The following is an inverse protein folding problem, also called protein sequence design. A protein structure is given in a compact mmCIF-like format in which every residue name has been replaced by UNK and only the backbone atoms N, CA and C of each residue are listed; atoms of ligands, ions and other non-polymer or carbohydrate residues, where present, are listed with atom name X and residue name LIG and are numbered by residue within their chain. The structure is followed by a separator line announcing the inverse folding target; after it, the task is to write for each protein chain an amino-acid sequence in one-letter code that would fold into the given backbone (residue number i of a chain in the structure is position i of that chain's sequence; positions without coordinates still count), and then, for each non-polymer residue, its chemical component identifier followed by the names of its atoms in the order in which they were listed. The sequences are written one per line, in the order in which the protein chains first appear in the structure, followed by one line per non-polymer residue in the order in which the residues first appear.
data_IF_259640980850
#
_entry.id   IF_259640980850
#
_cell.length_a   1.000
_cell.length_b   1.000
_cell.length_c   1.000
_cell.angle_alpha   90.00
_cell.angle_beta   90.00
_cell.angle_gamma   90.00
#
_symmetry.space_group_name_H-M   'P 1'
#
loop_
_entity.id
_entity.type
_entity.pdbx_description
1 polymer ?
#
# COMPACT_ATOMS: atom_id res chain seq x y z
N UNK A 1 -6.54 10.16 1.55
CA UNK A 1 -6.06 8.12 0.94
C UNK A 1 -4.75 8.70 0.38
N UNK A 2 -3.49 8.50 0.90
CA UNK A 2 -2.31 8.33 -0.17
C UNK A 2 -1.79 7.35 -0.69
N UNK A 3 -1.33 7.70 -1.62
CA UNK A 3 -0.51 6.28 -2.94
C UNK A 3 1.29 6.37 -2.49
N UNK A 4 1.29 5.16 -1.96
CA UNK A 4 2.67 5.04 -1.81
C UNK A 4 3.08 3.98 -2.53
N UNK A 5 4.74 3.75 -2.75
CA UNK A 5 5.48 2.50 -3.22
C UNK A 5 6.10 2.11 -2.13
N UNK A 6 6.23 0.48 -2.16
CA UNK A 6 6.72 -0.34 -0.90
C UNK A 6 8.38 -1.13 -2.25
N UNK A 7 9.09 -0.57 -2.54
CA UNK A 7 10.08 -1.03 -2.74
C UNK A 7 11.17 -2.73 -2.35
N UNK A 8 10.27 -3.63 -2.61
CA UNK A 8 10.92 -4.75 -2.10
C UNK A 8 9.59 -5.50 -1.65
N UNK A 9 9.12 -6.73 -2.16
CA UNK A 9 8.19 -7.98 -1.46
C UNK A 9 8.75 -9.02 -0.54
N UNK A 10 9.79 -8.57 0.13
CA UNK A 10 10.65 -9.48 1.80
C UNK A 10 9.92 -8.88 2.78
N UNK A 11 10.20 -9.74 3.65
CA UNK A 11 9.11 -9.60 5.30
C UNK A 11 8.96 -7.99 5.73
N UNK A 12 9.75 -7.55 5.77
CA UNK A 12 10.08 -6.12 5.70
C UNK A 12 8.88 -5.16 4.90
N UNK A 13 9.16 -5.26 4.02
CA UNK A 13 8.19 -4.32 2.66
C UNK A 13 7.13 -4.58 2.57
N UNK A 14 6.73 -6.38 2.63
CA UNK A 14 5.35 -6.73 2.77
C UNK A 14 4.38 -6.16 4.27
N UNK A 15 5.45 -6.31 5.07
CA UNK A 15 4.27 -5.65 6.39
C UNK A 15 4.26 -4.50 6.22
N UNK A 16 5.41 -3.84 6.08
CA UNK A 16 5.24 -2.34 5.78
C UNK A 16 3.96 -2.19 4.82
N UNK A 17 4.14 -2.36 3.55
CA UNK A 17 2.81 -2.50 3.26
C UNK A 17 1.61 -2.71 3.83
N UNK A 18 1.36 -4.02 4.27
CA UNK A 18 0.05 -4.27 4.59
C UNK A 18 0.04 -3.68 6.05
N UNK A 19 1.04 -2.79 7.00
CA UNK A 19 0.64 -1.72 7.84
C UNK A 19 -0.16 -0.13 7.00
N UNK A 20 0.27 0.07 5.64
CA UNK A 20 -0.33 1.37 5.10
C UNK A 20 -1.58 0.95 4.66
N UNK A 21 -1.84 -0.29 4.14
CA UNK A 21 -3.09 -0.31 3.91
C UNK A 21 -4.48 -1.13 4.90
N UNK A 22 -3.70 -1.48 5.96
CA UNK A 22 -4.31 -1.50 7.22
C UNK A 22 -4.84 -0.36 7.51
N UNK A 23 -4.53 0.88 7.36
CA UNK A 23 -4.52 2.46 7.59
C UNK A 23 -5.36 2.65 6.15
N UNK A 24 -5.59 2.29 5.33
CA UNK A 24 -6.60 2.72 4.48
C UNK A 24 -6.25 3.58 3.29
N UNK A 25 -4.63 2.79 3.15
CA UNK A 25 -3.85 3.70 2.04
C UNK A 25 -3.87 2.88 0.87
N UNK A 26 -3.63 3.36 -0.53
CA UNK A 26 -3.32 2.54 -1.85
C UNK A 26 -1.58 2.56 -1.40
N UNK A 27 -1.02 1.33 -1.70
CA UNK A 27 -0.04 0.37 -1.92
C UNK A 27 0.42 -0.29 -3.08
N UNK A 28 1.49 0.26 -4.01
CA UNK A 28 2.24 -0.34 -4.72
C UNK A 28 3.20 -0.83 -4.55
N UNK A 29 3.68 -2.32 -4.51
CA UNK A 29 4.72 -3.35 -4.00
C UNK A 29 5.80 -3.94 -5.32
N UNK A 30 6.63 -3.55 -5.35
CA UNK A 30 7.07 -4.12 -6.30
C UNK A 30 8.56 -4.96 -6.25
N UNK A 31 8.95 -5.90 -6.71
CA UNK A 31 9.94 -6.98 -6.46
C UNK A 31 10.16 -7.55 -8.11
N UNK A 32 11.79 -7.50 -7.98
CA UNK A 32 12.26 -8.11 -9.11
C UNK A 32 11.96 -9.56 -9.18
N UNK A 33 11.47 -10.04 -7.79
CA UNK A 33 11.65 -11.40 -7.86
C UNK A 33 10.08 -11.85 -8.05
N UNK A 34 9.08 -12.81 -8.95
CA UNK A 34 8.25 -13.26 -9.50
C UNK A 34 7.28 -13.81 -8.59
N UNK A 35 8.25 -14.74 -8.02
CA UNK A 35 7.96 -16.12 -6.51
C UNK A 35 7.67 -14.65 -5.49
N UNK A 36 8.76 -13.56 -4.91
CA UNK A 36 8.33 -13.23 -3.76
C UNK A 36 6.74 -12.11 -4.01
N UNK A 37 6.08 -12.22 -5.11
CA UNK A 37 4.99 -11.33 -5.55
C UNK A 37 3.35 -12.54 -5.62
N UNK A 38 4.66 -13.61 -6.60
CA UNK A 38 3.23 -14.63 -5.85
C UNK A 38 3.17 -15.16 -4.64
N UNK A 39 3.22 -14.98 -3.88
CA UNK A 39 3.38 -15.36 -2.52
C UNK A 39 2.53 -14.08 -1.80
N UNK A 40 2.50 -12.70 -2.17
CA UNK A 40 2.68 -11.92 -2.02
C UNK A 40 1.03 -11.85 -1.06
N UNK A 41 -0.06 -11.78 -1.77
CA UNK A 41 -1.42 -12.50 -1.63
C UNK A 41 -2.00 -13.27 -0.41
N UNK A 42 -0.95 -14.41 -0.46
CA UNK A 42 -1.17 -15.32 0.75
C UNK A 42 -0.99 -14.90 2.28
N UNK A 43 0.03 -14.01 2.14
CA UNK A 43 1.40 -13.90 3.53
C UNK A 43 0.28 -12.79 3.65
N UNK A 44 -0.11 -11.25 3.09
CA UNK A 44 -0.96 -10.26 3.19
C UNK A 44 -2.21 -11.27 4.00
N UNK A 45 -2.96 -11.95 3.58
CA UNK A 45 -4.26 -12.78 4.02
C UNK A 45 -3.93 -13.37 4.99
N UNK A 46 -2.64 -14.16 5.68
CA UNK A 46 -2.36 -14.41 6.75
C UNK A 46 -1.76 -13.39 7.65
N UNK A 47 -1.32 -12.11 7.60
CA UNK A 47 -1.52 -11.18 8.41
C UNK A 47 -2.77 -10.45 8.50
N UNK A 48 -4.11 -10.73 7.71
CA UNK A 48 -4.85 -10.20 8.31
C UNK A 48 -5.70 -11.24 9.07
N UNK A 49 -5.55 -12.49 9.10
CA UNK A 49 -6.37 -13.57 9.96
C UNK A 49 -5.18 -13.22 10.89
N UNK A 50 -4.34 -13.18 10.99
CA UNK A 50 -3.35 -12.99 12.49
C UNK A 50 -4.14 -11.78 13.83
N UNK A 51 -4.36 -10.52 12.50
CA UNK A 51 -4.51 -9.57 13.08
C UNK A 51 -6.31 -9.39 14.02
N UNK A 52 -6.93 -10.34 12.80
CA UNK A 52 -8.04 -10.21 13.70
C UNK A 52 -8.25 -11.72 14.52
N UNK A 53 -7.77 -12.88 14.77
CA UNK A 53 -7.50 -13.15 15.92
C UNK A 53 -7.09 -12.30 17.40
N UNK A 54 -5.84 -11.46 17.15
CA UNK A 54 -5.67 -10.94 18.07
C UNK A 54 -6.52 -9.26 18.48
N UNK A 55 -7.51 -9.32 17.83
CA UNK A 55 -8.81 -8.33 18.03
C UNK A 55 -8.54 -7.31 17.46
N UNK A 56 -6.98 -7.00 16.77
CA UNK A 56 -6.72 -5.74 16.23
C UNK A 56 -7.78 -4.88 14.92
N UNK A 57 -8.27 -6.32 14.07
CA UNK A 57 -9.51 -5.44 13.25
C UNK A 57 -10.68 -6.35 13.70
N UNK A 58 -11.51 -5.93 13.25
CA UNK A 58 -12.80 -6.56 13.12
C UNK A 58 -13.41 -7.21 11.97
N UNK A 59 -12.76 -7.20 10.95
CA UNK A 59 -13.10 -8.09 9.49
C UNK A 59 -11.15 -8.12 9.52
N UNK A 60 -11.37 -9.30 8.78
CA UNK A 60 -10.27 -10.22 8.35
C UNK A 60 -9.43 -9.61 6.56
N UNK A 61 -9.41 -8.31 6.41
CA UNK A 61 -9.04 -7.49 5.66
C UNK A 61 -8.80 -5.86 5.47
N UNK A 62 -7.89 -5.51 5.09
CA UNK A 62 -7.52 -4.45 5.26
C UNK A 62 -8.07 -3.28 4.49
N UNK A 63 -8.38 -1.99 5.14
CA UNK A 63 -9.37 -1.25 4.43
C UNK A 63 -9.21 -0.60 3.17
N UNK A 64 -7.18 -0.50 2.76
CA UNK A 64 -6.39 0.01 1.75
C UNK A 64 -6.56 -0.92 0.68
N UNK A 65 -5.47 -0.93 -0.36
CA UNK A 65 -5.43 -1.35 -1.45
C UNK A 65 -4.02 -1.79 -1.12
N UNK A 66 -3.61 -2.82 -1.84
CA UNK A 66 -2.20 -3.33 -1.89
C UNK A 66 -2.22 -3.99 -3.69
N UNK A 67 -1.84 -3.31 -4.32
CA UNK A 67 -1.25 -3.90 -5.97
C UNK A 67 0.42 -4.34 -5.96
N UNK A 68 0.11 -5.53 -6.29
CA UNK A 68 1.58 -6.13 -6.88
C UNK A 68 2.16 -5.78 -7.89
N UNK A 69 3.26 -5.58 -8.78
CA UNK A 69 3.76 -4.77 -9.63
C UNK A 69 5.10 -5.54 -9.74
N UNK A 70 5.23 -5.68 -11.18
CA UNK A 70 6.74 -6.60 -11.53
C UNK A 70 7.75 -5.31 -12.24
N UNK A 71 6.93 -4.48 -12.30
CA UNK A 71 7.18 -3.08 -13.09
C UNK A 71 7.48 -1.93 -12.55
N UNK A 72 9.18 -1.34 -11.80
CA UNK A 72 9.47 -0.61 -10.69
C UNK A 72 8.73 0.94 -11.88
N UNK A 73 8.40 1.41 -12.61
CA UNK A 73 8.19 2.18 -13.20
C UNK A 73 6.36 2.48 -12.92
N UNK A 74 6.05 1.39 -13.04
CA UNK A 74 4.28 1.02 -12.39
C UNK A 74 3.69 1.24 -11.43
N UNK A 75 4.91 1.09 -10.68
CA UNK A 75 4.90 0.96 -9.10
C UNK A 75 5.60 2.58 -8.60
N UNK A 76 6.20 3.07 -9.38
CA UNK A 76 6.31 4.49 -8.53
C UNK A 76 5.94 5.98 -8.89
N UNK A 77 4.90 5.50 -9.99
CA UNK A 77 4.58 6.35 -11.22
C UNK A 77 3.24 6.76 -10.00
N UNK A 78 3.10 8.47 -9.45
CA UNK A 78 1.41 8.90 -9.43
C UNK A 78 2.15 8.72 -7.40
N UNK A 79 2.87 8.28 -7.07
CA UNK A 79 2.73 8.35 -5.45
C UNK A 79 3.72 9.19 -5.26
N UNK A 80 3.00 9.74 -3.85
CA UNK A 80 3.25 10.64 -3.27
C UNK A 80 4.71 9.94 -2.32
N UNK A 81 4.55 8.81 -1.60
CA UNK A 81 5.99 8.49 -0.95
C UNK A 81 6.64 7.17 -1.61
N UNK A 82 7.81 6.85 -1.18
CA UNK A 82 8.32 5.55 -1.67
C UNK A 82 9.06 4.96 -0.58
N UNK A 83 9.03 3.97 -0.22
CA UNK A 83 9.72 3.34 1.21
C UNK A 83 10.55 1.60 0.50
N UNK A 84 11.52 2.52 0.43
CA UNK A 84 12.77 1.59 -0.08
C UNK A 84 13.48 0.56 0.85
N UNK A 85 12.55 -1.63 0.49
CA UNK A 85 13.00 -2.66 1.49
C UNK A 85 13.87 -3.53 0.96
N UNK A 86 14.59 -3.28 0.49
CA UNK A 86 14.99 -4.42 -0.68
C UNK A 86 16.61 -4.67 0.71
N UNK A 87 17.61 -5.55 -0.35
CA UNK A 87 18.53 -6.42 0.72
C UNK A 87 19.02 -5.70 1.26
N UNK A 88 19.49 -5.46 2.22
CA UNK A 88 20.57 -4.22 3.02
C UNK A 88 22.64 -4.81 2.18
N UNK A 89 22.19 -3.85 0.57
CA UNK A 89 23.16 -3.80 0.00
C UNK A 89 23.36 -2.51 -0.99
N UNK A 90 24.27 -1.80 -0.61
CA UNK A 90 24.49 0.14 -0.97
C UNK A 90 24.13 0.10 -2.43
N UNK A 91 24.77 -0.59 -2.91
CA UNK A 91 25.25 -0.20 -4.65
C UNK A 91 23.55 -0.87 -5.16
N UNK A 92 23.30 -1.58 -4.60
CA UNK A 92 21.84 -2.35 -5.00
C UNK A 92 20.49 -0.99 -5.26
N UNK A 93 20.76 -0.69 -3.64
CA UNK A 93 19.73 0.40 -2.83
C UNK A 93 20.23 1.51 -3.87
N UNK A 94 20.81 2.16 -4.36
CA UNK A 94 21.73 3.36 -5.04
C UNK A 94 20.95 3.52 -6.33
N UNK A 95 21.54 1.97 -7.00
CA UNK A 95 20.99 1.51 -8.35
C UNK A 95 19.18 1.99 -8.42
N UNK A 96 18.49 0.53 -7.39
CA UNK A 96 17.30 1.10 -7.84
C UNK A 96 16.44 2.26 -7.12
N UNK A 97 17.16 3.08 -6.47
CA UNK A 97 16.61 4.63 -5.87
C UNK A 97 16.92 5.60 -7.25
N UNK A 98 18.11 5.68 -7.46
CA UNK A 98 18.41 6.00 -9.25
C UNK A 98 17.15 5.76 -10.08
N UNK A 99 16.84 4.89 -10.38
CA UNK A 99 15.43 4.03 -11.23
C UNK A 99 14.45 4.29 -10.96
N UNK A 100 14.32 4.49 -9.52
CA UNK A 100 13.23 5.12 -9.47
C UNK A 100 12.69 6.62 -9.46
N UNK A 101 13.47 7.21 -8.79
CA UNK A 101 13.36 8.63 -8.81
C UNK A 101 13.71 8.69 -10.10
N UNK A 102 13.76 8.56 -11.74
CA UNK A 102 13.57 8.71 -13.07
C UNK A 102 11.90 8.79 -13.48
N UNK A 103 11.43 7.81 -12.35
CA UNK A 103 10.38 7.77 -13.15
C UNK A 103 8.89 8.48 -11.81
N UNK A 104 9.14 8.48 -10.92
CA UNK A 104 8.62 9.14 -9.75
C UNK A 104 8.28 10.54 -10.07
N UNK A 105 7.71 10.80 -9.59
CA UNK A 105 7.83 12.84 -9.63
C UNK A 105 8.62 13.00 -8.79
N UNK A 106 9.46 14.38 -9.06
CA UNK A 106 10.07 15.17 -8.82
C UNK A 106 10.03 15.78 -7.09
N UNK A 107 8.97 15.69 -7.31
CA UNK A 107 8.19 16.26 -5.27
C UNK A 107 8.09 14.65 -4.19
N UNK A 108 8.62 14.08 -4.89
CA UNK A 108 8.35 12.14 -4.27
C UNK A 108 9.07 12.59 -3.06
N UNK A 109 8.61 11.61 -1.90
CA UNK A 109 9.43 11.67 -1.01
C UNK A 109 9.81 10.00 -0.91
N UNK A 110 11.18 9.78 -0.95
CA UNK A 110 12.05 8.49 -0.59
C UNK A 110 12.76 8.38 0.18
N UNK A 111 11.71 7.21 1.20
CA UNK A 111 12.32 6.57 2.65
C UNK A 111 13.06 5.39 2.39
N UNK A 112 14.49 5.11 3.34
CA UNK A 112 14.96 3.90 3.07
C UNK A 112 14.37 3.49 4.53
N UNK A 113 14.30 2.34 4.60
CA UNK A 113 13.87 1.22 5.55
C UNK A 113 15.29 0.59 6.18
N UNK A 114 16.80 1.40 5.41
CA UNK A 114 17.86 0.44 5.99
C UNK A 114 18.44 0.74 7.47
N UNK A 115 18.69 -0.06 7.84
CA UNK A 115 19.54 -0.32 9.07
C UNK A 115 20.89 0.29 9.68
N UNK A 116 21.91 -0.10 8.88
CA UNK A 116 23.44 -0.04 8.90
C UNK A 116 23.49 0.55 8.03
N UNK A 117 23.27 1.17 6.56
CA UNK A 117 23.82 1.65 5.23
C UNK A 117 23.85 3.19 5.90
N UNK A 118 24.86 4.16 5.36
CA UNK A 118 24.94 5.38 5.28
C UNK A 118 23.73 6.15 4.30
N UNK A 119 23.12 6.58 4.82
CA UNK A 119 22.15 7.24 4.03
C UNK A 119 22.35 8.53 3.30
N UNK A 120 23.95 9.01 3.52
CA UNK A 120 24.23 10.30 2.52
C UNK A 120 25.02 9.75 1.46
N UNK A 121 25.55 8.16 1.48
CA UNK A 121 26.06 7.83 0.52
C UNK A 121 24.60 6.85 -0.38
N UNK A 122 23.99 6.51 0.37
CA UNK A 122 23.14 5.97 -0.28
C UNK A 122 22.51 6.81 -1.49
N UNK A 123 21.99 8.42 -0.73
CA UNK A 123 21.19 9.23 -1.59
C UNK A 123 22.19 9.86 -2.74
N UNK A 124 23.79 9.45 -2.93
CA UNK A 124 24.42 10.33 -3.46
C UNK A 124 23.71 10.75 -4.77
N UNK A 125 23.19 9.65 -5.50
CA UNK A 125 22.78 9.59 -6.87
C UNK A 125 21.27 9.85 -7.47
N UNK A 126 20.62 10.59 -5.91
CA UNK A 126 19.15 10.78 -6.11
C UNK A 126 19.01 12.52 -6.65
N UNK A 127 18.49 13.08 -7.96
CA UNK A 127 18.09 14.64 -8.11
C UNK A 127 17.73 15.19 -7.11
N UNK A 128 16.60 14.65 -6.39
CA UNK A 128 16.51 15.76 -5.22
C UNK A 128 16.50 15.17 -3.60
N UNK A 129 17.79 15.20 -3.34
CA UNK A 129 18.58 14.48 -2.09
C UNK A 129 17.46 15.15 -0.87
N UNK A 130 16.82 15.96 -0.95
CA UNK A 130 16.41 16.82 0.09
C UNK A 130 15.03 16.17 -0.05
N UNK A 131 14.45 15.79 -0.64
CA UNK A 131 13.10 14.88 0.11
C UNK A 131 13.61 13.36 0.13
N UNK A 132 14.82 12.71 0.29
CA UNK A 132 15.22 11.86 0.81
C UNK A 132 15.68 11.58 2.24
N UNK A 133 15.06 10.45 3.03
CA UNK A 133 15.51 10.34 4.25
C UNK A 133 15.36 8.85 5.01
N UNK A 134 15.84 8.37 6.14
CA UNK A 134 15.86 7.25 6.20
C UNK A 134 14.37 7.41 7.83
N UNK A 135 13.43 6.57 7.48
CA UNK A 135 12.55 6.01 8.08
C UNK A 135 12.16 4.35 7.98
N UNK A 136 12.85 4.01 9.06
CA UNK A 136 13.05 2.36 9.84
C UNK A 136 12.14 1.90 11.26
N UNK A 137 11.06 1.15 9.72
CA UNK A 137 10.37 0.61 10.75
C UNK A 137 10.40 -0.80 11.70
N UNK A 138 10.40 -0.86 12.68
CA UNK A 138 10.66 -2.04 13.42
C UNK A 138 9.68 -3.37 13.36
N UNK A 139 10.26 -4.52 13.46
CA UNK A 139 9.92 -5.78 13.66
C UNK A 139 9.01 -5.94 15.02
N UNK A 140 8.04 -6.48 15.20
CA UNK A 140 7.03 -6.86 13.94
C UNK A 140 6.09 -5.48 13.80
N UNK A 141 5.91 -4.98 12.52
CA UNK A 141 5.96 -3.55 11.90
C UNK A 141 4.15 -3.71 12.59
N UNK A 142 3.64 -4.26 12.61
CA UNK A 142 2.14 -4.13 12.88
C UNK A 142 1.84 -3.35 14.27
N UNK A 143 2.10 -4.52 15.28
CA UNK A 143 2.61 -4.34 16.83
C UNK A 143 3.53 -3.22 17.63
N UNK A 144 4.82 -2.95 16.86
CA UNK A 144 5.66 -1.77 17.28
C UNK A 144 5.36 -0.67 16.65
N UNK A 145 4.88 0.48 17.11
CA UNK A 145 4.44 1.77 16.52
C UNK A 145 5.58 2.76 16.54
N UNK A 146 6.60 2.51 17.14
CA UNK A 146 8.26 2.88 17.00
C UNK A 146 8.21 3.18 15.72
N UNK A 147 8.75 3.85 14.76
CA UNK A 147 10.24 4.00 13.56
C UNK A 147 10.56 5.48 13.70
N UNK A 148 11.81 4.71 13.27
CA UNK A 148 12.93 5.47 13.72
C UNK A 148 13.28 6.48 12.20
N UNK A 149 13.58 7.50 12.82
CA UNK A 149 13.86 8.44 11.43
C UNK A 149 15.17 9.21 11.94
N UNK A 150 16.08 8.89 10.66
CA UNK A 150 17.76 9.32 9.75
C UNK A 150 17.93 10.02 9.08
N UNK A 151 17.54 11.55 9.37
CA UNK A 151 18.13 12.49 7.77
C UNK A 151 19.31 12.54 7.71
N UNK A 152 19.39 12.58 6.32
CA UNK A 152 20.79 12.83 5.94
C UNK A 152 20.90 14.55 5.83
N UNK A 153 22.49 14.73 5.60
CA UNK A 153 22.90 16.40 5.41
C UNK A 153 22.07 17.05 4.65
N UNK A 154 21.02 16.56 3.70
CA UNK A 154 20.58 17.64 2.59
C UNK A 154 19.12 17.64 3.14
N UNK A 155 18.13 16.37 3.79
CA UNK A 155 16.98 16.55 3.88
C UNK A 155 16.28 17.31 4.85
N UNK A 156 15.50 17.83 3.70
CA UNK A 156 14.45 18.79 4.09
C UNK A 156 13.46 19.02 5.40
N UNK A 157 13.21 20.19 5.84
CA UNK A 157 12.23 20.02 7.03
C UNK A 157 11.06 19.77 6.38
N UNK A 158 10.71 19.85 5.37
CA UNK A 158 9.12 20.24 4.88
C UNK A 158 9.23 18.19 4.94
N UNK A 159 10.45 18.02 4.26
CA UNK A 159 10.45 16.30 3.82
C UNK A 159 9.92 15.55 5.31
N UNK A 160 10.75 15.80 6.36
CA UNK A 160 10.40 15.18 7.76
C UNK A 160 8.95 16.08 7.88
N UNK A 161 8.12 16.60 8.02
CA UNK A 161 6.94 17.50 8.48
C UNK A 161 6.18 16.50 7.60
N UNK A 162 6.03 16.37 6.50
CA UNK A 162 5.30 15.63 5.54
C UNK A 162 5.09 14.01 5.83
N UNK A 163 6.59 13.32 6.27
CA UNK A 163 6.71 12.52 7.10
C UNK A 163 5.90 11.95 7.90
N UNK A 164 6.16 12.95 8.96
CA UNK A 164 5.65 13.07 10.23
C UNK A 164 4.16 12.91 10.11
N UNK A 165 3.33 14.04 9.66
CA UNK A 165 1.90 13.77 9.15
C UNK A 165 1.60 12.48 8.81
N UNK A 166 2.18 11.92 7.86
CA UNK A 166 1.83 11.02 7.14
C UNK A 166 1.70 9.59 8.79
N UNK A 167 2.91 9.58 9.38
CA UNK A 167 3.03 8.47 9.93
C UNK A 167 2.17 8.85 11.92
N UNK A 168 2.36 10.04 11.83
CA UNK A 168 1.53 10.06 13.54
C UNK A 168 -0.02 9.81 13.44
N UNK A 169 -0.41 10.27 12.09
CA UNK A 169 -2.10 9.70 11.54
C UNK A 169 -2.22 8.93 11.38
N UNK A 170 -1.15 7.70 11.37
CA UNK A 170 -1.18 6.47 11.36
C UNK A 170 -1.18 5.95 13.16
N UNK A 171 -1.33 6.76 13.90
CA UNK A 171 -0.85 6.29 15.52
C UNK A 171 0.76 6.30 15.98
N UNK A 172 1.74 6.04 14.58
CA UNK A 172 2.93 5.70 14.59
C UNK A 172 3.57 6.85 15.72
N UNK A 173 4.80 6.63 16.30
CA UNK A 173 5.72 6.77 17.36
C UNK A 173 7.15 7.06 16.56
N UNK A 174 7.38 8.55 16.13
CA UNK A 174 8.20 8.51 16.16
C UNK A 174 9.23 9.17 16.78
N UNK A 175 10.59 8.34 16.54
CA UNK A 175 11.73 8.82 17.23
C UNK A 175 13.26 9.34 16.58
N UNK A 176 13.71 10.10 16.48
CA UNK A 176 15.36 10.40 15.75
C UNK A 176 16.51 9.22 15.98
N UNK A 177 17.31 8.97 15.63
CA UNK A 177 18.42 8.07 15.71
C UNK A 177 19.44 8.65 16.23
N UNK A 178 19.65 8.45 17.63
CA UNK A 178 21.08 9.36 18.59
C UNK A 178 22.41 9.07 18.46
N UNK A 179 22.65 7.26 17.99
CA UNK A 179 23.27 6.35 17.80
C UNK A 179 23.94 5.35 16.88
N UNK A 180 24.97 5.85 16.03
CA UNK A 180 25.14 4.96 15.06
C UNK A 180 24.80 3.36 14.80
N UNK A 181 24.46 2.95 16.19
CA UNK A 181 23.65 1.75 16.48
C UNK A 181 22.32 1.87 16.46
N UNK A 182 21.25 0.93 15.66
CA UNK A 182 20.25 0.53 15.51
C UNK A 182 19.65 0.44 16.47
N UNK A 183 18.41 0.60 16.98
CA UNK A 183 17.87 -0.04 17.96
C UNK A 183 17.15 -1.19 17.30
N UNK A 184 17.58 -2.42 17.90
CA UNK A 184 17.15 -3.65 17.88
C UNK A 184 16.23 -4.42 18.96
N UNK A 185 15.20 -4.70 18.74
CA UNK A 185 14.39 -5.06 20.12
C UNK A 185 14.08 -6.84 19.76
N UNK A 186 14.64 -7.10 21.22
CA UNK A 186 14.52 -8.48 21.67
C UNK A 186 13.16 -9.06 21.65
N UNK A 187 12.98 -10.56 21.79
CA UNK A 187 11.71 -11.20 21.94
C UNK A 187 10.97 -10.60 22.80
N UNK A 188 11.35 -10.63 24.10
CA UNK A 188 10.71 -9.78 25.23
C UNK A 188 10.33 -8.37 24.95
N UNK A 189 10.70 -7.85 24.32
CA UNK A 189 10.42 -6.41 23.95
C UNK A 189 9.63 -6.31 23.22
N UNK A 190 9.33 -7.44 22.02
CA UNK A 190 8.61 -7.85 21.21
C UNK A 190 7.17 -7.82 21.71
N UNK A 191 7.38 -9.13 22.42
CA UNK A 191 6.12 -9.33 23.19
C UNK A 191 5.66 -8.38 23.90
N UNK A 192 6.27 -7.43 24.61
CA UNK A 192 5.88 -6.74 25.73
C UNK A 192 4.98 -5.56 24.42
N UNK A 193 5.80 -5.03 23.74
CA UNK A 193 4.83 -4.49 22.45
C UNK A 193 3.62 -4.63 22.10
N UNK A 194 3.62 -5.81 21.58
CA UNK A 194 2.35 -6.58 21.07
C UNK A 194 1.56 -6.62 22.39
N UNK A 195 1.70 -7.22 23.25
CA UNK A 195 0.52 -7.28 24.53
C UNK A 195 0.19 -5.68 24.72
N UNK A 196 1.59 -4.65 24.50
CA UNK A 196 0.83 -3.83 24.97
C UNK A 196 -0.05 -2.87 23.58
N UNK A 197 0.33 -3.19 22.87
CA UNK A 197 -0.61 -3.00 21.77
C UNK A 197 -2.14 -3.56 21.24
N UNK A 198 -2.33 -4.69 22.02
CA UNK A 198 -3.68 -5.33 21.78
C UNK A 198 -4.58 -4.73 22.74
N UNK A 199 -3.79 -4.82 23.88
CA UNK A 199 -4.70 -4.14 25.22
C UNK A 199 -4.97 -2.10 25.23
N UNK A 200 -3.79 -1.58 24.34
CA UNK A 200 -4.36 -0.15 24.08
C UNK A 200 -5.76 -0.27 23.22
N UNK A 201 -5.80 -0.97 22.22
CA UNK A 201 -7.04 -1.61 21.13
C UNK A 201 -8.17 -1.64 21.47
N UNK A 202 -8.42 -2.69 22.80
CA UNK A 202 -9.37 -2.85 23.80
C UNK A 202 -9.75 -2.19 24.37
N UNK A 203 -9.17 -1.04 24.94
CA UNK A 203 -9.95 0.18 26.03
C UNK A 203 -10.26 1.22 25.08
N UNK A 204 -9.46 1.03 23.60
CA UNK A 204 -10.05 2.10 22.98
C UNK A 204 -11.36 1.95 22.08
N UNK A 205 -11.59 0.31 21.84
CA UNK A 205 -13.17 0.29 21.22
C UNK A 205 -13.96 0.26 22.02
N UNK A 206 -14.22 0.43 23.35
CA UNK A 206 -15.42 1.45 24.32
C UNK A 206 -15.86 2.61 23.94
N UNK A 207 -15.08 3.61 22.74
CA UNK A 207 -14.60 5.01 22.66
C UNK A 207 -15.15 4.82 21.24
N UNK A 208 -15.05 4.03 19.94
CA UNK A 208 -14.78 3.78 18.79
C UNK A 208 -16.57 3.78 18.32
N UNK A 209 -17.29 5.18 18.49
CA UNK A 209 -18.57 5.41 18.29
C UNK A 209 -17.79 6.42 16.60
N UNK A 210 -18.57 5.53 16.07
CA UNK A 210 -18.46 6.86 14.78
C UNK A 210 -17.78 8.10 15.19
N UNK A 211 -16.67 8.57 14.92
CA UNK A 211 -16.48 9.49 14.55
C UNK A 211 -16.40 9.46 12.88
N UNK A 212 -17.31 9.99 12.16
CA UNK A 212 -17.35 9.43 10.77
C UNK A 212 -15.61 10.42 10.31
N UNK A 213 -14.94 9.80 9.63
CA UNK A 213 -14.02 10.27 8.95
C UNK A 213 -14.33 10.94 7.94
N UNK A 214 -14.94 12.20 8.09
CA UNK A 214 -14.77 12.77 7.12
C UNK A 214 -13.48 13.39 6.15
N UNK A 215 -13.35 13.10 5.34
CA UNK A 215 -11.93 13.14 4.46
C UNK A 215 -12.23 14.34 4.20
N UNK A 216 -11.42 15.43 4.21
CA UNK A 216 -11.16 16.61 4.02
C UNK A 216 -10.30 16.81 2.49
N UNK A 217 -10.87 16.98 1.71
CA UNK A 217 -9.77 17.29 0.09
C UNK A 217 -8.10 18.03 0.73
N UNK A 218 -7.70 17.20 0.46
CA UNK A 218 -6.29 17.87 0.46
C UNK A 218 -5.59 18.38 -1.31
N UNK A 219 -6.86 19.07 -1.74
CA UNK A 219 -6.52 20.10 -2.76
C UNK A 219 -6.63 21.22 -2.62
N UNK A 220 -5.73 22.15 -2.41
CA UNK A 220 -5.56 23.35 -3.14
C UNK A 220 -5.78 23.57 -4.28
N UNK A 221 -6.78 23.73 -5.19
CA UNK A 221 -6.31 24.00 -6.08
C UNK A 221 -8.29 24.42 -6.73
N UNK A 222 -8.59 25.36 -6.70
CA UNK A 222 -10.02 25.60 -7.48
C UNK A 222 -9.62 25.38 -8.66
N UNK A 223 -11.32 25.06 -9.36
CA UNK A 223 -11.58 24.58 -10.62
C UNK A 223 -12.40 23.94 -10.79
N UNK A 224 -13.79 23.98 -11.36
CA UNK A 224 -15.02 23.75 -11.95
C UNK A 224 -15.63 22.88 -11.19
N UNK A 225 -16.88 23.36 -11.31
CA UNK A 225 -18.33 22.91 -10.78
C UNK A 225 -19.14 21.67 -11.99
N UNK A 226 -19.17 20.89 -11.37
CA UNK A 226 -20.16 19.99 -12.01
C UNK A 226 -21.25 19.08 -10.87
N UNK A 227 -22.35 19.83 -10.85
CA UNK A 227 -23.36 19.24 -10.08
C UNK A 227 -24.28 18.34 -10.85
N UNK A 228 -24.56 17.48 -10.06
CA UNK A 228 -25.36 15.86 -10.77
C UNK A 228 -25.32 14.73 -9.85
N UNK A 229 -26.12 13.71 -9.18
CA UNK A 229 -27.07 14.41 -8.79
C UNK A 229 -27.84 14.01 -7.06
N UNK A 230 -28.37 14.97 -6.42
CA UNK A 230 -28.95 14.09 -5.10
C UNK A 230 -30.23 13.46 -5.70
N UNK A 231 -30.64 12.39 -4.74
CA UNK A 231 -31.84 11.80 -5.00
C UNK A 231 -32.24 11.23 -3.44
N UNK A 232 -33.43 11.67 -2.85
CA UNK A 232 -33.36 11.59 -1.43
C UNK A 232 -33.80 10.74 -0.71
N UNK A 233 -33.67 10.32 0.76
CA UNK A 233 -34.17 9.40 1.75
C UNK A 233 -35.33 8.77 1.19
N UNK A 234 -36.10 7.71 1.97
CA UNK A 234 -36.94 7.13 2.57
C UNK A 234 -36.58 5.97 3.42
N UNK A 235 -36.92 6.56 4.70
CA UNK A 235 -36.59 5.49 5.64
C UNK A 235 -37.62 4.49 6.20
N UNK A 236 -37.37 3.03 6.66
CA UNK A 236 -38.34 2.42 7.62
C UNK A 236 -38.04 1.08 7.11
N UNK A 237 -38.36 -0.21 7.96
CA UNK A 237 -38.70 -1.30 7.57
C UNK A 237 -37.84 -2.59 8.10
N UNK A 238 -37.87 -2.79 9.62
CA UNK A 238 -37.59 -4.33 10.04
C UNK A 238 -38.02 -5.84 9.59
N UNK A 239 -37.16 -6.60 9.27
CA UNK A 239 -37.69 -8.10 9.37
C UNK A 239 -36.76 -9.15 9.24
N UNK A 240 -36.23 -9.86 10.13
CA UNK A 240 -35.37 -11.28 10.18
C UNK A 240 -36.05 -12.35 9.01
N UNK A 241 -34.53 -12.73 8.45
CA UNK A 241 -35.10 -13.11 7.97
C UNK A 241 -33.69 -13.95 6.89
N UNK A 242 -32.96 -15.05 6.91
CA UNK A 242 -31.95 -15.99 6.74
C UNK A 242 -32.66 -15.72 5.05
N UNK A 243 -31.77 -16.10 3.84
CA UNK A 243 -31.47 -16.04 2.90
C UNK A 243 -29.95 -15.89 1.68
N UNK A 244 -29.29 -16.56 1.62
CA UNK A 244 -28.02 -16.50 1.07
C UNK A 244 -28.29 -15.46 -0.27
N UNK A 245 -27.33 -14.31 -0.29
CA UNK A 245 -27.32 -13.45 -1.02
C UNK A 245 -26.23 -13.58 -2.04
N UNK A 246 -26.36 -14.75 -3.46
CA UNK A 246 -26.02 -14.31 -4.53
C UNK A 246 -24.57 -14.31 -5.00
N UNK A 247 -23.49 -15.06 -4.77
CA UNK A 247 -22.24 -15.04 -5.21
C UNK A 247 -22.12 -14.03 -6.63
N UNK A 248 -21.83 -13.19 -6.81
CA UNK A 248 -22.00 -12.06 -8.27
C UNK A 248 -20.71 -12.88 -8.43
N UNK A 249 -21.13 -13.87 -9.90
CA UNK A 249 -20.07 -14.80 -10.91
C UNK A 249 -18.73 -14.11 -10.75
N UNK A 250 -17.55 -14.22 -10.13
CA UNK A 250 -16.52 -14.37 -10.08
C UNK A 250 -15.71 -14.30 -11.37
N UNK A 251 -16.51 -15.20 -12.24
CA UNK A 251 -15.99 -16.40 -13.55
C UNK A 251 -15.73 -15.37 -14.88
N UNK A 252 -14.61 -15.55 -15.45
CA UNK A 252 -14.11 -15.29 -16.86
C UNK A 252 -15.82 -15.33 -17.69
N UNK A 253 -16.42 -14.53 -18.67
CA UNK A 253 -16.85 -14.25 -19.33
C UNK A 253 -16.98 -15.08 -20.71
N UNK A 254 -15.20 -15.60 -20.86
CA UNK A 254 -15.24 -16.27 -22.09
C UNK A 254 -14.90 -17.78 -21.65
N UNK A 255 -14.62 -17.94 -20.67
CA UNK A 255 -13.98 -19.52 -20.84
C UNK A 255 -15.27 -20.07 -19.27
N UNK A 256 -15.61 -19.08 -18.62
CA UNK A 256 -16.71 -19.55 -17.80
C UNK A 256 -15.88 -20.15 -16.77
N UNK A 257 -14.49 -20.74 -16.36
CA UNK A 257 -13.41 -21.74 -15.92
C UNK A 257 -12.90 -20.88 -14.92
N UNK A 258 -12.41 -20.06 -15.36
CA UNK A 258 -11.18 -19.12 -14.26
C UNK A 258 -11.34 -18.21 -13.66
N UNK A 259 -11.34 -17.44 -13.01
CA UNK A 259 -11.74 -16.26 -12.56
C UNK A 259 -11.50 -15.26 -12.89
N UNK A 260 -12.15 -14.10 -13.20
CA UNK A 260 -11.73 -12.83 -13.58
C UNK A 260 -10.53 -12.10 -12.83
N UNK A 261 -9.86 -11.76 -13.76
CA UNK A 261 -8.21 -11.21 -13.29
C UNK A 261 -7.76 -10.36 -14.42
N UNK A 262 -8.32 -9.84 -15.39
CA UNK A 262 -7.67 -8.69 -16.56
C UNK A 262 -9.03 -7.82 -16.85
N UNK A 263 -8.07 -6.59 -16.82
CA UNK A 263 -8.86 -5.32 -17.47
C UNK A 263 -8.51 -4.70 -18.58
N UNK A 264 -9.56 -4.58 -19.66
CA UNK A 264 -9.38 -4.17 -20.66
C UNK A 264 -8.97 -2.63 -21.02
N UNK A 265 -7.83 -1.88 -21.01
CA UNK A 265 -7.33 -0.65 -21.26
C UNK A 265 -8.02 0.16 -21.53
N UNK A 266 -8.18 -0.27 -22.30
CA UNK A 266 -9.07 0.90 -23.22
C UNK A 266 -10.92 1.26 -22.82
N UNK A 267 -10.72 0.48 -22.30
CA UNK A 267 -12.99 0.48 -22.25
C UNK A 267 -12.93 0.34 -19.99
N UNK A 268 -11.66 -0.25 -19.78
CA UNK A 268 -11.85 -0.53 -18.01
C UNK A 268 -12.69 -1.74 -17.42
N UNK A 269 -13.25 -2.65 -18.70
CA UNK A 269 -14.09 -3.73 -18.02
C UNK A 269 -13.10 -4.47 -17.99
N UNK A 270 -13.30 -5.45 -16.92
CA UNK A 270 -13.33 -6.63 -15.78
C UNK A 270 -14.37 -7.74 -15.91
N UNK A 271 -13.98 -8.24 -17.34
CA UNK A 271 -15.20 -9.66 -17.26
C UNK A 271 -14.25 -11.12 -18.10
N UNK A 272 -13.00 -11.03 -18.02
CA UNK A 272 -12.41 -11.95 -18.48
C UNK A 272 -11.28 -11.85 -17.33
N UNK A 273 -10.78 -13.21 -17.51
CA UNK A 273 -9.52 -14.09 -17.04
C UNK A 273 -8.22 -13.32 -18.21
N UNK A 274 -6.90 -13.26 -17.53
CA UNK A 274 -5.89 -12.83 -18.56
C UNK A 274 -5.75 -13.96 -19.79
N UNK A 275 -5.87 -14.83 -19.63
CA UNK A 275 -5.64 -15.70 -21.11
C UNK A 275 -6.87 -15.34 -22.01
N UNK A 276 -7.82 -15.45 -21.33
CA UNK A 276 -8.64 -14.89 -22.43
C UNK A 276 -8.84 -13.66 -22.84
N UNK A 277 -8.50 -12.67 -22.51
CA UNK A 277 -8.12 -11.75 -22.31
C UNK A 277 -7.07 -11.17 -23.63
N UNK A 278 -6.02 -11.53 -23.26
CA UNK A 278 -4.76 -11.87 -24.22
C UNK A 278 -5.47 -12.20 -25.83
N UNK A 279 -6.08 -13.80 -25.22
CA UNK A 279 -6.49 -14.37 -26.53
C UNK A 279 -7.33 -13.31 -27.56
N UNK A 280 -8.43 -12.36 -26.74
CA UNK A 280 -9.05 -11.69 -27.55
C UNK A 280 -8.37 -10.29 -28.52
N UNK A 281 -6.89 -9.71 -27.60
CA UNK A 281 -6.17 -8.70 -27.72
C UNK A 281 -5.59 -9.29 -28.87
N UNK A 282 -4.62 -10.47 -29.04
CA UNK A 282 -4.25 -11.45 -30.44
C UNK A 282 -4.60 -11.39 -31.46
N UNK A 283 -6.08 -11.73 -31.05
CA UNK A 283 -6.71 -12.18 -32.70
C UNK A 283 -7.69 -11.07 -33.34
N UNK A 284 -6.85 -9.79 -32.29
CA UNK A 284 -7.96 -7.92 -32.49
C UNK A 284 -9.67 -8.19 -32.16
N UNK A 285 -9.69 -8.88 -32.01
CA UNK A 285 -11.46 -9.35 -31.19
C UNK A 285 -11.59 -7.98 -30.12
N UNK A 286 -12.82 -7.64 -30.73
CA UNK A 286 -13.13 -6.16 -29.36
C UNK A 286 -13.49 -6.82 -28.36
N UNK A 287 -14.01 -5.49 -27.06
CA UNK A 287 -14.08 -6.15 -26.16
C UNK A 287 -15.51 -6.83 -25.94
N UNK A 288 -15.60 -7.75 -25.32
CA UNK A 288 -17.09 -8.69 -24.91
C UNK A 288 -18.23 -7.76 -24.33
N UNK A 289 -18.23 -6.93 -23.71
CA UNK A 289 -18.73 -6.15 -23.31
C UNK A 289 -19.43 -4.68 -23.86
N UNK A 290 -18.41 -3.84 -24.63
CA UNK A 290 -18.57 -2.76 -25.41
C UNK A 290 -18.23 -2.20 -26.62
N UNK A 291 -17.61 -3.74 -27.23
CA UNK A 291 -17.55 -3.88 -28.52
C UNK A 291 -16.36 -3.21 -29.22
N UNK A 292 -15.82 -1.90 -28.18
CA UNK A 292 -14.81 -0.85 -28.35
C UNK A 292 -13.06 -2.07 -28.77
N UNK A 293 -12.22 -1.66 -29.47
CA UNK A 293 -10.88 -2.19 -29.78
C UNK A 293 -10.39 -2.18 -28.37
N UNK A 294 -9.47 -3.31 -28.31
CA UNK A 294 -8.94 -3.23 -27.39
C UNK A 294 -6.89 -3.25 -27.80
N UNK A 295 -6.66 -2.28 -27.02
CA UNK A 295 -5.57 -1.87 -27.16
C UNK A 295 -4.25 -2.87 -26.31
N UNK A 296 -4.73 -2.85 -25.14
CA UNK A 296 -3.95 -3.57 -24.47
C UNK A 296 -4.63 -4.43 -23.01
N UNK A 297 -4.09 -4.93 -22.34
CA UNK A 297 -4.48 -6.16 -21.01
C UNK A 297 -4.12 -5.95 -20.27
N UNK A 298 -4.66 -5.70 -19.02
CA UNK A 298 -3.77 -5.67 -17.75
C UNK A 298 -4.36 -6.78 -16.89
N UNK A 299 -3.29 -7.93 -16.61
CA UNK A 299 -3.38 -8.76 -15.50
C UNK A 299 -3.36 -8.09 -14.15
N UNK A 300 -4.95 -8.22 -13.56
CA UNK A 300 -5.21 -8.11 -12.12
C UNK A 300 -4.77 -9.22 -11.12
N UNK A 301 -3.42 -9.67 -10.41
CA UNK A 301 -3.21 -10.33 -9.06
C UNK A 301 -4.50 -9.90 -8.22
N UNK A 302 -5.09 -10.85 -8.02
CA UNK A 302 -6.35 -10.54 -6.77
C UNK A 302 -5.75 -12.30 -6.03
#
# INVERSE_FOLDING_TARGET
MVRIAVLGCGNMGLRIAGNFAYFGHIVKIFDSDLKQLDTACERIHYDEDQLYRDGLIEVPKFLGQILCLNRLEDAVKDVEFIFECIIENLELKQTLLEKAAQFASASVIICSNTMRLDLDKMSENLPHKENFVGARFLFPVYYVPEIELNPTKTTSTQTIAALRTLLERMDKVLYFRSSPDPLILDEEQRETRRKAQIESLKKSSGVMVVRGRTLPGLTSSNRFNHSGNRSDLIESGNNNGNNSVANENVDCSICMDRPRNSVIRSCNHFVTCYECARLLYNRKDPCPVCRKRIDDVIRVYT
#
